data_IF_970405787833
#
_entry.id   IF_970405787833
#
_cell.length_a   1.000
_cell.length_b   1.000
_cell.length_c   1.000
_cell.angle_alpha   90.00
_cell.angle_beta   90.00
_cell.angle_gamma   90.00
#
_symmetry.space_group_name_H-M   'P 1'
#
loop_
_entity.id
_entity.type
_entity.pdbx_description
1 polymer ?
2 polymer ?
3 polymer ?
4 non-polymer ?
5 non-polymer ?
6 water ?
#
loop_
_entity_poly.entity_id
_entity_poly.type
_entity_poly.pdbx_seq_one_letter_code
_entity_poly.pdbx_strand_id
1 'polydeoxyribonucleotide' '(DG)(DG)(DG)(DG)(DT)(DG)(DT)(DG)(DG)(DT)(DA)(DG)(DC)' ?
2 'polydeoxyribonucleotide' '(DC)(DA)(DT)(DC)(DG)(DC)(DT)(DA)(DC)(DC)(DA)(DC)(DA)(DC)(DC)(DC)(DC)' ?
#
# COMPACT_ATOMS: atom_id res chain seq x y z
N UNK C 3 3.31 15.79 -23.09
CA UNK C 3 2.09 16.36 -22.52
C UNK C 3 0.78 15.86 -23.20
N UNK C 4 -0.06 15.18 -22.43
CA UNK C 4 -1.16 14.39 -22.97
C UNK C 4 -2.45 14.65 -22.18
N UNK C 5 -3.48 15.11 -22.89
CA UNK C 5 -4.74 15.47 -22.25
C UNK C 5 -5.57 14.21 -22.02
N UNK C 6 -6.62 14.32 -21.20
CA UNK C 6 -7.37 13.12 -20.84
C UNK C 6 -8.10 12.55 -22.06
N UNK C 7 -8.48 13.41 -23.01
CA UNK C 7 -9.21 12.93 -24.18
C UNK C 7 -8.31 12.42 -25.29
N UNK C 8 -6.99 12.45 -25.12
CA UNK C 8 -6.09 11.86 -26.10
C UNK C 8 -6.07 10.35 -25.92
N UNK C 9 -6.13 9.58 -26.99
CA UNK C 9 -6.10 8.11 -26.85
C UNK C 9 -4.95 7.61 -25.97
N UNK C 10 -3.86 8.37 -25.84
CA UNK C 10 -2.67 7.95 -25.12
C UNK C 10 -2.71 8.27 -23.63
N UNK C 11 -3.78 8.90 -23.15
CA UNK C 11 -3.76 9.46 -21.79
C UNK C 11 -3.58 8.36 -20.74
N UNK C 12 -4.27 7.24 -20.89
CA UNK C 12 -4.19 6.19 -19.88
C UNK C 12 -2.76 5.66 -19.75
N UNK C 13 -2.14 5.31 -20.88
CA UNK C 13 -0.78 4.78 -20.87
C UNK C 13 0.19 5.76 -20.23
N UNK C 14 0.03 7.06 -20.52
CA UNK C 14 1.01 8.04 -20.01
C UNK C 14 0.81 8.32 -18.53
N UNK C 15 -0.44 8.49 -18.12
CA UNK C 15 -0.70 8.67 -16.70
C UNK C 15 -0.17 7.50 -15.89
N UNK C 16 -0.38 6.28 -16.40
CA UNK C 16 0.11 5.11 -15.68
C UNK C 16 1.64 5.04 -15.71
N UNK C 17 2.28 5.61 -16.72
CA UNK C 17 3.73 5.58 -16.80
C UNK C 17 4.39 6.48 -15.77
N UNK C 18 3.73 7.59 -15.40
CA UNK C 18 4.24 8.51 -14.40
C UNK C 18 3.65 8.31 -13.02
N UNK C 19 2.59 7.53 -12.88
CA UNK C 19 1.88 7.44 -11.59
C UNK C 19 2.57 6.42 -10.71
N UNK C 20 3.18 6.89 -9.62
CA UNK C 20 3.82 5.95 -8.71
C UNK C 20 2.77 5.06 -8.05
N UNK C 21 1.58 5.60 -7.79
CA UNK C 21 0.49 4.78 -7.28
C UNK C 21 0.12 3.66 -8.21
N UNK C 22 0.22 3.87 -9.52
CA UNK C 22 -0.12 2.78 -10.42
C UNK C 22 0.96 1.71 -10.40
N UNK C 23 2.23 2.10 -10.51
CA UNK C 23 3.35 1.18 -10.34
C UNK C 23 3.24 0.39 -9.03
N UNK C 24 2.85 1.06 -7.93
CA UNK C 24 2.72 0.37 -6.66
C UNK C 24 1.68 -0.73 -6.72
N UNK C 25 0.49 -0.42 -7.24
CA UNK C 25 -0.59 -1.40 -7.25
C UNK C 25 -0.28 -2.55 -8.18
N UNK C 26 0.37 -2.26 -9.30
CA UNK C 26 0.66 -3.30 -10.27
C UNK C 26 1.77 -4.22 -9.76
N UNK C 27 2.84 -3.63 -9.21
CA UNK C 27 3.85 -4.44 -8.53
C UNK C 27 3.22 -5.33 -7.45
N UNK C 28 2.40 -4.74 -6.58
CA UNK C 28 1.62 -5.52 -5.61
C UNK C 28 0.89 -6.67 -6.28
N UNK C 29 0.11 -6.37 -7.32
CA UNK C 29 -0.69 -7.39 -7.99
C UNK C 29 0.18 -8.48 -8.61
N UNK C 30 1.28 -8.10 -9.25
CA UNK C 30 2.14 -9.11 -9.85
C UNK C 30 2.85 -9.96 -8.80
N UNK C 31 3.15 -9.39 -7.63
CA UNK C 31 3.71 -10.18 -6.55
C UNK C 31 2.72 -11.23 -6.05
N UNK C 32 1.43 -10.89 -6.01
CA UNK C 32 0.46 -11.85 -5.49
C UNK C 32 0.22 -13.01 -6.46
N UNK C 33 0.29 -12.76 -7.77
CA UNK C 33 0.15 -13.84 -8.75
C UNK C 33 1.36 -14.77 -8.69
N UNK C 34 2.57 -14.21 -8.60
CA UNK C 34 3.75 -15.07 -8.55
C UNK C 34 3.77 -15.91 -7.27
N UNK C 35 3.18 -15.42 -6.19
CA UNK C 35 3.00 -16.29 -5.05
C UNK C 35 2.05 -17.44 -5.37
N UNK C 36 0.98 -17.16 -6.11
CA UNK C 36 0.02 -18.21 -6.43
C UNK C 36 0.52 -19.18 -7.50
N UNK C 37 1.51 -18.78 -8.29
CA UNK C 37 2.13 -19.72 -9.21
C UNK C 37 3.31 -20.48 -8.57
N UNK C 38 4.10 -19.81 -7.72
CA UNK C 38 5.24 -20.47 -7.10
C UNK C 38 4.78 -21.57 -6.15
N UNK C 39 3.72 -21.31 -5.38
CA UNK C 39 3.25 -22.26 -4.36
C UNK C 39 1.93 -22.89 -4.77
N UNK C 40 1.86 -23.31 -6.03
CA UNK C 40 0.65 -23.93 -6.56
C UNK C 40 0.52 -25.38 -6.10
N UNK C 41 1.63 -26.07 -5.89
CA UNK C 41 1.64 -27.43 -5.38
C UNK C 41 2.44 -27.55 -4.09
N UNK C 42 2.82 -26.39 -3.57
CA UNK C 42 3.47 -26.39 -2.25
C UNK C 42 2.34 -26.16 -1.24
N UNK C 43 2.47 -26.72 -0.04
CA UNK C 43 1.46 -26.50 0.99
C UNK C 43 2.13 -26.30 2.34
N UNK C 44 3.26 -25.58 2.37
CA UNK C 44 3.96 -25.25 3.61
C UNK C 44 3.35 -24.02 4.27
N UNK C 45 2.04 -24.13 4.53
CA UNK C 45 1.26 -23.06 5.13
C UNK C 45 1.24 -23.27 6.65
N UNK C 46 0.58 -22.36 7.35
CA UNK C 46 0.68 -22.28 8.81
C UNK C 46 -0.53 -22.96 9.42
N UNK C 47 -0.30 -23.88 10.34
CA UNK C 47 -1.39 -24.52 11.07
C UNK C 47 -1.33 -24.15 12.54
N UNK C 48 -2.39 -24.51 13.27
CA UNK C 48 -2.35 -24.31 14.71
C UNK C 48 -1.40 -25.28 15.40
N UNK C 49 -1.02 -26.38 14.72
CA UNK C 49 0.03 -27.26 15.21
C UNK C 49 1.40 -26.62 15.15
N UNK C 50 1.51 -25.41 14.59
CA UNK C 50 2.79 -24.75 14.33
C UNK C 50 3.00 -23.60 15.30
N UNK C 51 4.18 -23.52 15.87
CA UNK C 51 4.63 -22.33 16.57
C UNK C 51 5.53 -21.55 15.65
N UNK C 52 5.29 -20.24 15.52
CA UNK C 52 5.98 -19.49 14.48
C UNK C 52 6.42 -18.13 14.98
N UNK C 53 7.41 -17.56 14.31
CA UNK C 53 7.83 -16.19 14.55
C UNK C 53 7.70 -15.40 13.26
N UNK C 54 7.24 -14.15 13.38
CA UNK C 54 7.01 -13.26 12.26
C UNK C 54 8.22 -12.34 12.08
N UNK C 55 8.84 -12.36 10.91
CA UNK C 55 9.87 -11.38 10.55
C UNK C 55 9.24 -10.42 9.53
N UNK C 56 8.93 -9.19 9.98
CA UNK C 56 8.33 -8.16 9.13
C UNK C 56 9.43 -7.23 8.63
N UNK C 57 9.69 -7.26 7.31
CA UNK C 57 10.91 -6.68 6.74
C UNK C 57 10.56 -5.60 5.72
N UNK C 58 11.19 -4.44 5.86
CA UNK C 58 10.82 -3.30 5.04
C UNK C 58 12.01 -2.38 4.78
N UNK C 59 12.13 -1.91 3.54
CA UNK C 59 13.17 -0.95 3.14
C UNK C 59 13.01 0.42 3.81
N UNK C 60 14.11 0.96 4.27
CA UNK C 60 14.09 2.32 4.81
C UNK C 60 14.07 3.27 3.64
N UNK C 61 13.16 4.24 3.65
CA UNK C 61 12.89 5.25 2.59
C UNK C 61 13.16 4.71 1.20
N UNK C 62 12.44 3.66 0.85
CA UNK C 62 12.60 2.85 -0.38
C UNK C 62 12.88 3.70 -1.62
N UNK C 63 11.90 4.43 -2.13
CA UNK C 63 12.13 5.21 -3.35
C UNK C 63 13.31 6.16 -3.15
N UNK C 64 13.31 6.87 -2.01
CA UNK C 64 14.37 7.84 -1.77
C UNK C 64 15.72 7.17 -1.90
N UNK C 65 15.85 5.98 -1.32
CA UNK C 65 17.12 5.27 -1.36
C UNK C 65 17.47 4.84 -2.79
N UNK C 66 16.58 4.12 -3.46
CA UNK C 66 16.88 3.65 -4.80
C UNK C 66 17.15 4.83 -5.74
N UNK C 67 16.37 5.92 -5.61
CA UNK C 67 16.58 7.09 -6.49
C UNK C 67 17.93 7.74 -6.24
N UNK C 68 18.36 7.77 -4.99
CA UNK C 68 19.68 8.31 -4.72
C UNK C 68 20.79 7.41 -5.27
N UNK C 69 20.66 6.10 -5.07
CA UNK C 69 21.72 5.18 -5.46
C UNK C 69 21.92 5.18 -6.96
N UNK C 70 20.85 5.41 -7.64
CA UNK C 70 20.87 5.48 -9.13
C UNK C 70 20.73 6.90 -9.77
N UNK C 71 21.15 7.89 -8.95
CA UNK C 71 20.93 9.26 -9.36
C UNK C 71 21.78 9.62 -10.57
N UNK C 72 21.21 10.46 -11.45
CA UNK C 72 21.96 10.93 -12.61
C UNK C 72 23.15 11.77 -12.16
N UNK C 73 24.08 11.99 -13.11
CA UNK C 73 25.30 12.73 -12.82
C UNK C 73 25.03 14.14 -12.29
N UNK C 74 23.86 14.69 -12.61
CA UNK C 74 23.45 15.99 -12.10
C UNK C 74 23.30 16.04 -10.58
N UNK C 75 23.18 14.91 -9.89
CA UNK C 75 23.11 14.89 -8.43
C UNK C 75 24.29 14.15 -7.81
N UNK C 76 25.41 14.02 -8.55
CA UNK C 76 26.54 13.24 -8.05
C UNK C 76 26.98 13.65 -6.66
N UNK C 77 27.01 14.97 -6.39
CA UNK C 77 27.55 15.46 -5.13
C UNK C 77 26.56 15.37 -3.97
N UNK C 78 25.31 15.03 -4.24
CA UNK C 78 24.32 14.83 -3.18
C UNK C 78 24.80 13.77 -2.19
N UNK C 79 24.71 14.09 -0.89
CA UNK C 79 25.14 13.24 0.23
C UNK C 79 23.91 12.72 0.98
N UNK C 80 23.70 11.39 0.96
CA UNK C 80 22.42 10.82 1.41
C UNK C 80 22.21 10.87 2.94
N UNK C 81 23.28 10.91 3.73
CA UNK C 81 23.10 11.11 5.17
C UNK C 81 23.31 12.57 5.57
N UNK C 82 23.58 13.47 4.64
CA UNK C 82 23.71 14.87 5.04
C UNK C 82 22.61 15.78 4.53
N UNK C 83 21.93 15.44 3.43
CA UNK C 83 20.95 16.34 2.86
C UNK C 83 19.54 15.77 2.91
N UNK C 84 18.53 16.64 3.10
CA UNK C 84 17.14 16.17 2.99
C UNK C 84 16.79 15.90 1.54
N UNK C 85 16.43 14.66 1.25
CA UNK C 85 16.19 14.18 -0.11
C UNK C 85 14.73 13.70 -0.22
N UNK C 86 14.04 14.14 -1.27
CA UNK C 86 12.71 13.65 -1.56
C UNK C 86 12.66 13.11 -3.00
N UNK C 87 11.74 12.17 -3.23
CA UNK C 87 11.42 11.70 -4.57
C UNK C 87 10.08 12.31 -4.95
N UNK C 88 10.05 13.01 -6.08
CA UNK C 88 8.85 13.74 -6.46
C UNK C 88 8.96 14.16 -7.92
N UNK C 89 7.81 14.51 -8.49
CA UNK C 89 7.75 15.00 -9.87
C UNK C 89 8.11 16.46 -9.94
N UNK C 90 7.68 17.23 -8.95
CA UNK C 90 7.48 18.64 -9.17
C UNK C 90 8.20 19.50 -8.18
N UNK C 91 7.74 20.73 -8.06
CA UNK C 91 8.40 21.75 -7.26
C UNK C 91 7.46 22.43 -6.29
N UNK C 92 6.15 22.35 -6.51
CA UNK C 92 5.17 23.02 -5.67
C UNK C 92 4.25 21.94 -5.15
N UNK C 93 3.09 21.71 -5.76
CA UNK C 93 2.08 20.83 -5.20
C UNK C 93 2.23 19.40 -5.71
N UNK C 94 3.45 18.88 -5.52
CA UNK C 94 3.80 17.53 -5.93
C UNK C 94 4.04 16.69 -4.69
N UNK C 95 3.30 15.58 -4.58
CA UNK C 95 3.46 14.66 -3.46
C UNK C 95 4.88 14.15 -3.34
N UNK C 96 5.38 14.11 -2.12
CA UNK C 96 6.67 13.52 -1.80
C UNK C 96 6.43 12.03 -1.62
N UNK C 97 6.79 11.24 -2.63
CA UNK C 97 6.62 9.81 -2.53
C UNK C 97 7.50 9.20 -1.45
N UNK C 98 8.68 9.77 -1.22
CA UNK C 98 9.60 9.23 -0.22
C UNK C 98 10.63 10.30 0.14
N UNK C 99 10.77 10.55 1.42
CA UNK C 99 11.84 11.41 1.88
C UNK C 99 12.81 10.59 2.73
N UNK C 100 14.08 11.00 2.72
CA UNK C 100 15.07 10.30 3.54
C UNK C 100 14.90 10.72 4.99
N UNK C 101 15.70 10.13 5.88
CA UNK C 101 15.50 10.39 7.31
C UNK C 101 16.16 11.69 7.76
N UNK C 102 17.13 12.20 6.98
CA UNK C 102 17.53 13.59 7.13
C UNK C 102 16.32 14.50 6.97
N UNK C 103 15.50 14.27 5.94
CA UNK C 103 14.31 15.12 5.76
C UNK C 103 13.34 14.96 6.93
N UNK C 104 13.22 13.74 7.46
CA UNK C 104 12.28 13.49 8.54
C UNK C 104 12.71 14.16 9.85
N UNK C 105 13.98 14.52 10.00
CA UNK C 105 14.35 15.24 11.24
C UNK C 105 13.62 16.58 11.28
N UNK C 106 13.55 17.29 10.17
CA UNK C 106 12.76 18.52 10.15
C UNK C 106 11.25 18.27 10.18
N UNK C 107 10.81 17.02 10.29
CA UNK C 107 9.39 16.69 10.37
C UNK C 107 8.69 16.53 9.04
N UNK C 108 9.42 16.58 7.92
CA UNK C 108 8.86 16.21 6.62
C UNK C 108 8.41 14.75 6.66
N UNK C 109 7.23 14.48 6.09
CA UNK C 109 6.69 13.13 6.06
C UNK C 109 6.50 12.65 4.62
N UNK C 110 6.39 11.34 4.44
CA UNK C 110 5.95 10.82 3.15
C UNK C 110 4.54 11.31 2.88
N UNK C 111 4.29 11.75 1.65
CA UNK C 111 2.97 12.19 1.27
C UNK C 111 2.79 13.70 1.19
N UNK C 112 3.63 14.46 1.88
CA UNK C 112 3.55 15.91 1.85
C UNK C 112 3.80 16.45 0.44
N UNK C 113 3.50 17.73 0.25
CA UNK C 113 3.86 18.40 -0.99
C UNK C 113 5.23 19.05 -0.82
N UNK C 114 5.90 19.26 -1.95
CA UNK C 114 7.22 19.87 -1.92
C UNK C 114 7.16 21.25 -1.27
N UNK C 115 6.15 22.03 -1.64
CA UNK C 115 5.99 23.36 -1.05
C UNK C 115 5.81 23.29 0.46
N UNK C 116 5.16 22.24 0.95
CA UNK C 116 4.92 22.07 2.38
C UNK C 116 6.15 21.54 3.13
N UNK C 117 7.01 20.78 2.46
CA UNK C 117 8.25 20.33 3.06
C UNK C 117 9.36 21.35 2.98
N UNK C 118 9.34 22.19 1.95
CA UNK C 118 10.35 23.25 1.87
C UNK C 118 10.17 24.23 3.01
N UNK C 119 8.92 24.57 3.34
CA UNK C 119 8.64 25.55 4.38
C UNK C 119 9.07 25.09 5.79
N UNK C 120 9.47 23.83 5.98
CA UNK C 120 9.90 23.36 7.29
C UNK C 120 11.41 23.28 7.43
N UNK C 121 12.14 23.58 6.36
CA UNK C 121 13.58 23.64 6.50
C UNK C 121 13.99 25.03 6.96
N UNK C 122 15.00 25.11 7.83
CA UNK C 122 15.59 26.41 8.17
C UNK C 122 16.41 26.94 7.02
N UNK C 123 16.57 28.25 6.97
CA UNK C 123 17.33 28.89 5.91
C UNK C 123 18.75 28.34 5.87
N UNK C 124 19.29 28.22 4.65
CA UNK C 124 20.57 27.57 4.46
C UNK C 124 20.47 26.08 4.20
N UNK C 125 19.30 25.49 4.35
CA UNK C 125 19.09 24.07 4.09
C UNK C 125 18.33 23.92 2.79
N UNK C 126 18.84 23.10 1.89
CA UNK C 126 18.25 22.89 0.59
C UNK C 126 17.57 21.53 0.57
N UNK C 127 16.30 21.50 0.19
CA UNK C 127 15.69 20.24 -0.16
C UNK C 127 16.22 19.80 -1.52
N UNK C 128 16.57 18.52 -1.62
CA UNK C 128 16.97 17.89 -2.88
C UNK C 128 15.81 17.01 -3.35
N UNK C 129 15.48 17.10 -4.64
CA UNK C 129 14.36 16.36 -5.21
C UNK C 129 14.85 15.43 -6.32
N UNK C 130 14.79 14.12 -6.05
CA UNK C 130 15.25 13.20 -7.08
C UNK C 130 14.07 12.68 -7.89
N UNK C 131 14.28 12.45 -9.18
CA UNK C 131 13.21 11.90 -10.01
C UNK C 131 12.88 10.48 -9.60
N UNK C 132 11.71 10.01 -10.05
CA UNK C 132 11.37 8.61 -9.87
C UNK C 132 12.22 7.74 -10.78
N UNK C 133 12.61 6.57 -10.27
CA UNK C 133 13.40 5.58 -11.02
C UNK C 133 12.67 4.24 -10.94
N UNK C 134 11.57 4.13 -11.69
CA UNK C 134 10.62 3.06 -11.50
C UNK C 134 11.23 1.69 -11.78
N UNK C 135 11.96 1.57 -12.88
CA UNK C 135 12.57 0.28 -13.22
C UNK C 135 13.60 -0.14 -12.16
N UNK C 136 14.34 0.82 -11.62
CA UNK C 136 15.27 0.51 -10.53
C UNK C 136 14.51 0.10 -9.27
N UNK C 137 13.36 0.72 -9.01
CA UNK C 137 12.54 0.27 -7.89
C UNK C 137 12.15 -1.19 -8.07
N UNK C 138 11.72 -1.54 -9.29
CA UNK C 138 11.36 -2.93 -9.58
C UNK C 138 12.56 -3.85 -9.44
N UNK C 139 13.69 -3.50 -10.06
CA UNK C 139 14.87 -4.35 -10.00
C UNK C 139 15.32 -4.58 -8.56
N UNK C 140 15.40 -3.50 -7.75
CA UNK C 140 15.88 -3.64 -6.39
C UNK C 140 14.97 -4.55 -5.58
N UNK C 141 13.65 -4.36 -5.74
CA UNK C 141 12.67 -5.23 -5.09
C UNK C 141 12.89 -6.68 -5.45
N UNK C 142 13.20 -6.96 -6.72
CA UNK C 142 13.44 -8.34 -7.13
C UNK C 142 14.64 -8.93 -6.38
N UNK C 143 15.69 -8.12 -6.17
CA UNK C 143 16.83 -8.56 -5.38
C UNK C 143 16.42 -8.88 -3.96
N UNK C 144 15.48 -8.13 -3.43
CA UNK C 144 15.01 -8.29 -2.07
C UNK C 144 14.27 -9.63 -1.91
N UNK C 145 13.41 -9.96 -2.87
CA UNK C 145 12.65 -11.21 -2.74
C UNK C 145 13.50 -12.41 -3.10
N UNK C 146 14.45 -12.24 -4.03
CA UNK C 146 15.37 -13.31 -4.33
C UNK C 146 16.22 -13.65 -3.10
N UNK C 147 16.80 -12.62 -2.45
CA UNK C 147 17.55 -12.83 -1.22
C UNK C 147 16.74 -13.58 -0.16
N UNK C 148 15.52 -13.11 0.15
CA UNK C 148 14.70 -13.77 1.17
C UNK C 148 14.52 -15.26 0.91
N UNK C 149 14.20 -15.64 -0.33
CA UNK C 149 13.96 -17.05 -0.61
C UNK C 149 15.26 -17.85 -0.68
N UNK C 150 16.33 -17.24 -1.21
CA UNK C 150 17.63 -17.90 -1.26
C UNK C 150 18.12 -18.28 0.14
N UNK C 151 17.91 -17.41 1.14
CA UNK C 151 18.41 -17.64 2.51
C UNK C 151 17.88 -18.91 3.14
N UNK C 152 16.75 -19.44 2.67
CA UNK C 152 16.25 -20.77 3.03
C UNK C 152 15.86 -20.90 4.51
N UNK C 153 15.33 -19.83 5.09
CA UNK C 153 15.07 -19.79 6.52
C UNK C 153 13.61 -19.48 6.86
N UNK C 154 12.73 -19.32 5.86
CA UNK C 154 11.33 -19.01 6.12
C UNK C 154 10.45 -20.09 5.48
N UNK C 155 9.36 -20.44 6.16
CA UNK C 155 8.41 -21.37 5.58
C UNK C 155 7.37 -20.67 4.72
N UNK C 156 7.10 -19.39 5.01
CA UNK C 156 6.16 -18.61 4.23
C UNK C 156 6.73 -17.21 4.06
N UNK C 157 6.80 -16.73 2.83
CA UNK C 157 7.24 -15.37 2.52
C UNK C 157 6.05 -14.65 1.89
N UNK C 158 5.55 -13.62 2.55
CA UNK C 158 4.28 -13.01 2.13
C UNK C 158 4.52 -11.64 1.52
N UNK C 159 4.18 -11.43 0.26
CA UNK C 159 4.31 -10.09 -0.31
C UNK C 159 3.36 -9.12 0.40
N UNK C 160 3.92 -8.01 0.87
CA UNK C 160 3.13 -6.93 1.41
C UNK C 160 3.12 -5.71 0.50
N UNK C 161 4.12 -5.58 -0.37
CA UNK C 161 4.47 -4.33 -0.99
C UNK C 161 5.67 -4.58 -1.88
N UNK C 162 5.90 -3.65 -2.80
CA UNK C 162 7.18 -3.57 -3.49
C UNK C 162 8.35 -3.57 -2.51
N UNK C 163 8.16 -3.06 -1.29
CA UNK C 163 9.28 -2.95 -0.37
C UNK C 163 9.07 -3.69 0.95
N UNK C 164 8.06 -4.55 1.06
CA UNK C 164 7.75 -5.23 2.32
C UNK C 164 7.38 -6.68 2.09
N UNK C 165 7.78 -7.50 3.03
CA UNK C 165 7.24 -8.84 3.15
C UNK C 165 7.10 -9.20 4.62
N UNK C 166 6.08 -9.98 4.91
CA UNK C 166 5.98 -10.68 6.18
C UNK C 166 6.52 -12.09 5.96
N UNK C 167 7.54 -12.45 6.74
CA UNK C 167 8.25 -13.73 6.59
C UNK C 167 8.03 -14.53 7.86
N UNK C 168 7.54 -15.75 7.69
CA UNK C 168 7.21 -16.63 8.81
C UNK C 168 8.27 -17.72 8.91
N UNK C 169 8.83 -17.89 10.12
CA UNK C 169 9.66 -19.06 10.44
C UNK C 169 8.94 -19.96 11.44
N UNK C 170 8.73 -21.23 11.06
CA UNK C 170 8.17 -22.19 12.02
C UNK C 170 9.29 -22.74 12.87
N UNK C 171 9.06 -22.79 14.18
CA UNK C 171 9.99 -23.38 15.13
C UNK C 171 9.49 -24.81 15.43
N UNK C 172 10.25 -25.83 15.07
CA UNK C 172 9.92 -27.18 15.56
C UNK C 172 10.04 -27.21 17.07
N UNK C 173 9.14 -27.96 17.72
CA UNK C 173 9.14 -27.97 19.18
C UNK C 173 10.29 -28.78 19.78
N UNK C 174 10.97 -29.60 18.97
CA UNK C 174 12.26 -30.12 19.40
C UNK C 174 13.19 -28.93 19.65
N UNK C 175 13.63 -28.24 18.60
CA UNK C 175 14.52 -27.08 18.73
C UNK C 175 13.95 -26.03 19.68
N UNK C 176 14.78 -25.06 20.07
CA UNK C 176 14.43 -24.09 21.11
C UNK C 176 14.91 -22.71 20.68
N UNK C 177 13.96 -21.83 20.39
CA UNK C 177 14.29 -20.50 19.90
C UNK C 177 14.79 -19.61 21.03
N UNK C 178 15.72 -18.72 20.69
CA UNK C 178 16.36 -17.81 21.61
C UNK C 178 16.54 -16.47 20.93
N UNK C 179 16.75 -15.44 21.75
CA UNK C 179 16.83 -14.10 21.21
C UNK C 179 18.15 -13.85 20.51
N UNK C 180 19.23 -14.53 20.91
CA UNK C 180 20.44 -14.33 20.13
C UNK C 180 20.35 -15.07 18.81
N UNK C 181 19.68 -16.23 18.76
CA UNK C 181 19.36 -16.79 17.44
C UNK C 181 18.54 -15.78 16.62
N UNK C 182 17.51 -15.19 17.22
CA UNK C 182 16.68 -14.24 16.49
C UNK C 182 17.47 -12.99 16.10
N UNK C 183 18.15 -12.36 17.07
CA UNK C 183 18.88 -11.12 16.86
C UNK C 183 19.85 -11.28 15.71
N UNK C 184 19.99 -12.49 15.29
CA UNK C 184 21.09 -12.81 14.44
C UNK C 184 20.66 -13.34 13.07
N UNK C 185 19.46 -13.94 12.96
CA UNK C 185 18.81 -13.98 11.66
C UNK C 185 18.63 -12.58 11.10
N UNK C 186 18.15 -11.66 11.95
CA UNK C 186 17.95 -10.26 11.54
C UNK C 186 19.18 -9.66 10.90
N UNK C 187 20.33 -9.84 11.56
CA UNK C 187 21.59 -9.34 11.05
C UNK C 187 21.96 -10.00 9.73
N UNK C 188 21.72 -11.31 9.61
CA UNK C 188 21.98 -11.99 8.35
C UNK C 188 21.10 -11.42 7.25
N UNK C 189 19.80 -11.27 7.52
CA UNK C 189 18.86 -10.74 6.55
C UNK C 189 19.25 -9.33 6.14
N UNK C 190 19.50 -8.46 7.13
CA UNK C 190 19.80 -7.07 6.82
C UNK C 190 21.04 -6.96 5.96
N UNK C 191 22.08 -7.74 6.31
CA UNK C 191 23.34 -7.67 5.59
C UNK C 191 23.19 -8.26 4.20
N UNK C 192 22.58 -9.44 4.12
CA UNK C 192 22.42 -10.09 2.82
C UNK C 192 21.62 -9.23 1.86
N UNK C 193 20.55 -8.57 2.34
CA UNK C 193 19.76 -7.69 1.49
C UNK C 193 20.55 -6.44 1.11
N UNK C 194 21.36 -5.93 2.05
CA UNK C 194 22.21 -4.78 1.77
C UNK C 194 23.16 -5.06 0.62
N UNK C 195 23.88 -6.18 0.69
CA UNK C 195 24.79 -6.58 -0.38
C UNK C 195 24.03 -6.83 -1.67
N UNK C 196 22.94 -7.61 -1.59
CA UNK C 196 22.18 -7.95 -2.79
C UNK C 196 21.56 -6.75 -3.47
N UNK C 197 21.11 -5.75 -2.69
CA UNK C 197 20.53 -4.55 -3.26
C UNK C 197 21.57 -3.49 -3.57
N UNK C 198 22.85 -3.83 -3.45
CA UNK C 198 23.94 -2.88 -3.70
C UNK C 198 23.73 -1.59 -2.91
N UNK C 199 23.26 -1.74 -1.67
CA UNK C 199 23.34 -0.63 -0.75
C UNK C 199 22.05 -0.20 -0.07
N UNK C 200 20.92 -0.80 -0.45
CA UNK C 200 19.67 -0.46 0.22
C UNK C 200 19.63 -1.15 1.58
N UNK C 201 19.00 -0.49 2.53
CA UNK C 201 18.87 -1.02 3.89
C UNK C 201 17.41 -1.35 4.22
N UNK C 202 17.23 -2.40 5.00
CA UNK C 202 15.94 -2.81 5.51
C UNK C 202 15.94 -2.76 7.02
N UNK C 203 14.75 -2.63 7.59
CA UNK C 203 14.52 -2.71 9.02
C UNK C 203 13.61 -3.91 9.29
N UNK C 204 13.77 -4.54 10.45
CA UNK C 204 13.01 -5.73 10.76
C UNK C 204 12.38 -5.62 12.13
N UNK C 205 11.11 -6.00 12.21
CA UNK C 205 10.44 -6.27 13.47
C UNK C 205 10.22 -7.77 13.59
N UNK C 206 10.41 -8.29 14.79
CA UNK C 206 10.47 -9.74 15.00
C UNK C 206 9.68 -10.07 16.26
N UNK C 207 8.67 -10.93 16.12
CA UNK C 207 7.74 -11.17 17.20
C UNK C 207 6.97 -12.46 16.92
N UNK C 208 6.21 -12.90 17.93
CA UNK C 208 5.24 -13.98 17.80
C UNK C 208 3.87 -13.51 17.32
N UNK C 209 3.74 -12.26 16.85
CA UNK C 209 2.47 -11.79 16.29
C UNK C 209 2.72 -10.78 15.17
N UNK C 210 1.77 -10.75 14.21
CA UNK C 210 1.87 -9.77 13.12
C UNK C 210 1.79 -8.35 13.65
N UNK C 211 0.88 -8.10 14.60
CA UNK C 211 0.71 -6.75 15.11
C UNK C 211 1.96 -6.31 15.86
N UNK C 212 2.62 -7.21 16.60
CA UNK C 212 3.83 -6.79 17.30
C UNK C 212 5.01 -6.65 16.34
N UNK C 213 5.07 -7.50 15.30
CA UNK C 213 6.14 -7.34 14.32
C UNK C 213 5.99 -6.02 13.56
N UNK C 214 4.75 -5.60 13.26
CA UNK C 214 4.54 -4.30 12.63
C UNK C 214 5.03 -3.17 13.54
N UNK C 215 4.57 -3.17 14.80
CA UNK C 215 4.98 -2.11 15.72
C UNK C 215 6.48 -2.16 15.99
N UNK C 216 7.03 -3.36 16.17
CA UNK C 216 8.47 -3.49 16.36
C UNK C 216 9.22 -2.96 15.14
N UNK C 217 8.77 -3.34 13.94
CA UNK C 217 9.40 -2.84 12.73
C UNK C 217 9.49 -1.32 12.74
N UNK C 218 8.45 -0.65 13.23
CA UNK C 218 8.47 0.81 13.26
C UNK C 218 9.45 1.33 14.30
N UNK C 219 9.54 0.64 15.43
CA UNK C 219 10.51 1.01 16.45
C UNK C 219 11.94 0.80 15.94
N UNK C 220 12.14 -0.16 15.06
CA UNK C 220 13.45 -0.49 14.54
C UNK C 220 13.99 0.52 13.54
N UNK C 221 13.11 1.30 12.88
CA UNK C 221 13.59 2.12 11.78
C UNK C 221 14.34 3.34 12.31
N UNK C 222 15.29 3.91 11.53
CA UNK C 222 15.94 3.47 10.28
C UNK C 222 17.08 2.46 10.48
N UNK C 223 17.29 1.56 9.52
CA UNK C 223 18.49 0.71 9.46
C UNK C 223 18.72 -0.04 10.78
N UNK C 224 17.71 -0.78 11.23
CA UNK C 224 17.84 -1.50 12.48
C UNK C 224 16.81 -2.61 12.63
N UNK C 225 16.80 -3.24 13.81
CA UNK C 225 15.87 -4.33 14.04
C UNK C 225 15.46 -4.37 15.50
N UNK C 226 14.24 -4.82 15.72
CA UNK C 226 13.67 -4.90 17.06
C UNK C 226 13.02 -6.27 17.24
N UNK C 227 13.38 -6.96 18.32
CA UNK C 227 12.78 -8.23 18.69
C UNK C 227 11.91 -7.98 19.91
N UNK C 228 10.60 -8.09 19.75
CA UNK C 228 9.68 -7.88 20.89
C UNK C 228 8.56 -8.92 20.85
N UNK C 229 8.68 -9.93 21.69
CA UNK C 229 7.64 -10.94 21.81
C UNK C 229 6.64 -10.51 22.88
N UNK C 230 5.51 -11.22 22.90
CA UNK C 230 4.45 -10.91 23.85
C UNK C 230 4.90 -10.98 25.29
N UNK C 231 5.95 -11.74 25.58
CA UNK C 231 6.48 -11.83 26.94
C UNK C 231 7.39 -10.68 27.29
N UNK C 232 7.69 -9.82 26.32
CA UNK C 232 8.56 -8.66 26.49
C UNK C 232 7.79 -7.36 26.58
N UNK C 233 6.47 -7.40 26.51
CA UNK C 233 5.70 -6.16 26.47
C UNK C 233 5.92 -5.35 27.74
N UNK C 234 6.08 -4.04 27.57
CA UNK C 234 6.24 -3.13 28.71
C UNK C 234 5.64 -1.78 28.37
N UNK C 235 5.46 -0.96 29.40
CA UNK C 235 5.03 0.42 29.19
C UNK C 235 6.00 1.18 28.30
N UNK C 236 7.30 1.00 28.52
CA UNK C 236 8.31 1.59 27.63
C UNK C 236 8.01 1.28 26.17
N UNK C 237 7.57 0.04 25.89
CA UNK C 237 7.23 -0.30 24.51
C UNK C 237 6.04 0.51 24.02
N UNK C 238 4.90 0.40 24.72
CA UNK C 238 3.70 1.05 24.23
C UNK C 238 3.87 2.57 24.18
N UNK C 239 4.63 3.15 25.10
CA UNK C 239 4.72 4.61 25.19
C UNK C 239 5.50 5.22 24.03
N UNK C 240 6.23 4.39 23.28
CA UNK C 240 7.00 4.83 22.12
C UNK C 240 6.19 4.81 20.83
N UNK C 241 4.87 4.72 20.91
CA UNK C 241 4.03 4.72 19.71
C UNK C 241 2.89 5.72 19.84
N UNK C 242 2.57 6.38 18.74
CA UNK C 242 1.39 7.22 18.63
C UNK C 242 0.19 6.34 18.25
N UNK C 243 -1.00 6.96 18.26
CA UNK C 243 -2.23 6.18 18.12
C UNK C 243 -2.38 5.58 16.73
N UNK C 244 -2.13 6.37 15.68
CA UNK C 244 -2.32 5.74 14.37
C UNK C 244 -1.15 4.86 13.96
N UNK C 245 -0.08 4.76 14.77
CA UNK C 245 0.91 3.71 14.54
C UNK C 245 0.27 2.34 14.59
N UNK C 246 -0.82 2.20 15.32
CA UNK C 246 -1.45 0.91 15.48
C UNK C 246 -2.16 0.53 14.19
N UNK C 247 -2.05 -0.73 13.77
CA UNK C 247 -2.92 -1.25 12.70
C UNK C 247 -4.39 -0.98 12.99
N UNK C 248 -5.17 -0.82 11.93
CA UNK C 248 -6.58 -0.54 12.08
C UNK C 248 -6.91 0.88 12.46
N UNK C 249 -5.92 1.78 12.49
CA UNK C 249 -6.12 3.17 12.93
C UNK C 249 -5.64 4.12 11.84
N UNK C 250 -6.56 4.55 10.97
CA UNK C 250 -6.33 5.66 10.09
C UNK C 250 -6.84 6.94 10.69
N UNK C 251 -6.86 8.01 9.88
CA UNK C 251 -7.15 9.35 10.38
C UNK C 251 -8.53 9.51 11.00
N UNK C 252 -9.50 8.68 10.62
CA UNK C 252 -10.85 8.80 11.17
C UNK C 252 -11.00 8.04 12.49
N UNK C 253 -10.58 6.77 12.51
CA UNK C 253 -10.56 6.04 13.78
C UNK C 253 -9.74 6.79 14.82
N UNK C 254 -8.54 7.23 14.42
CA UNK C 254 -7.70 8.07 15.26
C UNK C 254 -8.49 9.24 15.83
N UNK C 255 -9.21 9.96 14.97
CA UNK C 255 -10.00 11.10 15.44
C UNK C 255 -11.06 10.65 16.43
N UNK C 256 -11.72 9.54 16.14
CA UNK C 256 -12.76 9.06 17.02
C UNK C 256 -12.20 8.69 18.39
N UNK C 257 -11.06 7.98 18.40
CA UNK C 257 -10.45 7.61 19.67
C UNK C 257 -10.03 8.84 20.47
N UNK C 258 -9.61 9.90 19.79
CA UNK C 258 -9.02 11.03 20.51
C UNK C 258 -10.05 11.86 21.24
N UNK C 259 -11.34 11.67 20.97
CA UNK C 259 -12.35 12.40 21.72
C UNK C 259 -13.16 11.49 22.64
N UNK C 260 -13.15 10.18 22.42
CA UNK C 260 -13.80 9.26 23.34
C UNK C 260 -12.90 8.90 24.53
N UNK C 261 -11.61 9.25 24.46
CA UNK C 261 -10.66 8.87 25.50
C UNK C 261 -9.72 10.03 25.86
N UNK C 262 -10.21 11.26 25.76
CA UNK C 262 -9.50 12.44 26.29
C UNK C 262 -8.10 12.57 25.70
N UNK C 263 -8.01 12.45 24.39
CA UNK C 263 -6.80 12.63 23.58
C UNK C 263 -5.60 11.84 24.10
N UNK C 264 -5.60 10.51 23.99
CA UNK C 264 -4.38 9.74 24.27
C UNK C 264 -3.23 10.16 23.34
N UNK C 265 -2.02 10.23 23.88
CA UNK C 265 -0.86 10.65 23.09
C UNK C 265 0.13 9.54 22.77
N UNK C 266 0.12 8.45 23.53
CA UNK C 266 0.90 7.28 23.18
C UNK C 266 -0.02 6.07 23.30
N UNK C 267 0.41 4.96 22.70
CA UNK C 267 -0.36 3.72 22.82
C UNK C 267 -0.51 3.31 24.27
N UNK C 268 0.46 3.68 25.11
CA UNK C 268 0.33 3.46 26.54
C UNK C 268 -0.87 4.20 27.13
N UNK C 269 -1.05 5.48 26.78
CA UNK C 269 -2.20 6.24 27.24
C UNK C 269 -3.50 5.51 26.91
N UNK C 270 -3.77 5.34 25.62
CA UNK C 270 -4.91 4.57 25.15
C UNK C 270 -5.01 3.22 25.86
N UNK C 271 -3.86 2.62 26.18
CA UNK C 271 -3.85 1.30 26.79
C UNK C 271 -4.50 1.31 28.16
N UNK C 272 -4.21 2.34 28.95
CA UNK C 272 -4.63 2.41 30.35
C UNK C 272 -5.98 3.09 30.52
N UNK C 273 -6.46 3.80 29.51
CA UNK C 273 -7.71 4.55 29.57
C UNK C 273 -8.89 3.86 28.91
N UNK C 274 -8.70 2.77 28.18
CA UNK C 274 -9.76 2.23 27.37
C UNK C 274 -10.50 1.09 28.06
N UNK C 275 -11.79 1.01 27.80
CA UNK C 275 -12.59 -0.19 28.05
C UNK C 275 -13.04 -0.73 26.70
N UNK C 276 -13.06 -2.06 26.57
CA UNK C 276 -13.49 -2.68 25.31
C UNK C 276 -14.82 -2.11 24.82
N UNK C 277 -15.76 -1.89 25.74
CA UNK C 277 -17.12 -1.55 25.32
C UNK C 277 -17.23 -0.09 24.87
N UNK C 278 -16.63 0.83 25.62
CA UNK C 278 -16.51 2.20 25.11
C UNK C 278 -15.75 2.23 23.78
N UNK C 279 -14.84 1.28 23.58
CA UNK C 279 -14.01 1.24 22.38
C UNK C 279 -14.83 0.83 21.18
N UNK C 280 -15.58 -0.28 21.29
CA UNK C 280 -16.53 -0.66 20.25
C UNK C 280 -17.46 0.48 19.90
N UNK C 281 -18.08 1.08 20.91
CA UNK C 281 -19.07 2.13 20.69
C UNK C 281 -18.47 3.35 20.01
N UNK C 282 -17.15 3.51 20.08
CA UNK C 282 -16.49 4.70 19.55
C UNK C 282 -16.08 4.54 18.08
N UNK C 283 -15.46 3.42 17.74
CA UNK C 283 -14.92 3.21 16.40
C UNK C 283 -15.60 2.08 15.66
N UNK C 284 -16.55 1.42 16.25
CA UNK C 284 -17.19 0.27 15.64
C UNK C 284 -16.75 -1.00 16.32
N UNK C 285 -17.67 -1.97 16.38
CA UNK C 285 -17.45 -3.16 17.20
C UNK C 285 -16.32 -4.03 16.65
N UNK C 286 -16.39 -4.40 15.36
CA UNK C 286 -15.36 -5.28 14.81
C UNK C 286 -13.99 -4.59 14.83
N UNK C 287 -13.93 -3.33 14.41
CA UNK C 287 -12.68 -2.59 14.50
C UNK C 287 -12.23 -2.48 15.94
N UNK C 288 -13.17 -2.24 16.85
CA UNK C 288 -12.83 -2.11 18.26
C UNK C 288 -12.32 -3.40 18.87
N UNK C 289 -12.84 -4.53 18.42
CA UNK C 289 -12.31 -5.79 18.96
C UNK C 289 -10.91 -6.04 18.38
N UNK C 290 -10.63 -5.58 17.16
CA UNK C 290 -9.26 -5.71 16.65
C UNK C 290 -8.31 -4.75 17.37
N UNK C 291 -8.74 -3.53 17.62
CA UNK C 291 -7.89 -2.58 18.33
C UNK C 291 -7.63 -3.07 19.75
N UNK C 292 -8.64 -3.71 20.37
CA UNK C 292 -8.46 -4.28 21.70
C UNK C 292 -7.43 -5.40 21.68
N UNK C 293 -7.57 -6.32 20.71
CA UNK C 293 -6.60 -7.39 20.54
C UNK C 293 -5.20 -6.80 20.32
N UNK C 294 -5.11 -5.80 19.45
CA UNK C 294 -3.81 -5.24 19.10
C UNK C 294 -3.13 -4.60 20.30
N UNK C 295 -3.89 -4.00 21.21
CA UNK C 295 -3.28 -3.41 22.39
C UNK C 295 -2.75 -4.45 23.37
N UNK C 296 -3.03 -5.73 23.15
CA UNK C 296 -2.47 -6.84 23.93
C UNK C 296 -1.38 -7.60 23.19
N UNK C 297 -1.05 -7.21 21.96
CA UNK C 297 -0.09 -7.97 21.18
C UNK C 297 -0.66 -9.12 20.38
N UNK C 298 -1.95 -9.41 20.50
CA UNK C 298 -2.56 -10.54 19.82
C UNK C 298 -3.20 -10.09 18.51
N UNK C 299 -3.19 -10.99 17.52
CA UNK C 299 -3.80 -10.73 16.23
C UNK C 299 -5.31 -11.03 16.26
N UNK C 300 -6.00 -10.58 15.22
CA UNK C 300 -7.42 -10.85 15.01
C UNK C 300 -7.58 -12.04 14.07
N UNK C 301 -8.78 -12.62 14.08
CA UNK C 301 -9.02 -13.75 13.18
C UNK C 301 -8.99 -13.31 11.72
N UNK C 302 -9.37 -12.07 11.42
CA UNK C 302 -9.28 -11.61 10.04
C UNK C 302 -7.84 -11.50 9.60
N UNK C 303 -6.93 -11.11 10.51
CA UNK C 303 -5.52 -10.97 10.15
C UNK C 303 -4.79 -12.29 10.09
N UNK C 304 -5.17 -13.25 10.93
CA UNK C 304 -4.52 -14.56 10.95
C UNK C 304 -4.74 -15.33 9.66
N UNK C 305 -5.81 -15.03 8.91
CA UNK C 305 -6.13 -15.83 7.73
C UNK C 305 -4.96 -15.84 6.75
N UNK C 306 -4.22 -14.72 6.67
CA UNK C 306 -3.10 -14.66 5.74
C UNK C 306 -2.01 -15.68 6.05
N UNK C 307 -1.97 -16.23 7.26
CA UNK C 307 -1.05 -17.33 7.51
C UNK C 307 -1.69 -18.69 7.27
N UNK C 308 -2.99 -18.84 7.54
CA UNK C 308 -3.59 -20.15 7.46
C UNK C 308 -4.02 -20.50 6.03
N UNK C 309 -4.55 -19.53 5.28
CA UNK C 309 -4.81 -19.74 3.85
C UNK C 309 -4.33 -18.54 3.03
N UNK C 310 -3.01 -18.33 2.97
CA UNK C 310 -2.51 -17.21 2.17
C UNK C 310 -2.90 -17.30 0.71
N UNK C 311 -3.10 -18.51 0.20
CA UNK C 311 -3.56 -18.65 -1.18
C UNK C 311 -4.94 -18.03 -1.36
N UNK C 312 -5.87 -18.33 -0.46
CA UNK C 312 -7.20 -17.76 -0.59
C UNK C 312 -7.23 -16.26 -0.30
N UNK C 313 -6.29 -15.78 0.52
CA UNK C 313 -6.27 -14.35 0.84
C UNK C 313 -5.73 -13.53 -0.32
N UNK C 314 -4.61 -13.98 -0.92
CA UNK C 314 -3.89 -13.26 -1.97
C UNK C 314 -4.41 -13.52 -3.37
N UNK C 315 -5.50 -14.27 -3.51
CA UNK C 315 -6.08 -14.41 -4.82
C UNK C 315 -6.94 -13.20 -5.10
N UNK C 316 -6.78 -12.61 -6.28
CA UNK C 316 -7.46 -11.38 -6.61
C UNK C 316 -8.95 -11.63 -6.81
N UNK C 317 -9.78 -10.97 -6.01
CA UNK C 317 -11.22 -11.15 -6.08
C UNK C 317 -11.93 -10.00 -6.80
N UNK C 318 -11.19 -8.99 -7.24
CA UNK C 318 -11.72 -7.91 -8.07
C UNK C 318 -10.59 -7.32 -8.88
N UNK C 319 -10.96 -6.44 -9.80
CA UNK C 319 -10.01 -5.77 -10.68
C UNK C 319 -10.58 -4.40 -11.01
N UNK C 320 -9.70 -3.39 -11.03
CA UNK C 320 -10.21 -2.02 -11.16
C UNK C 320 -9.08 -1.04 -11.47
N UNK C 321 -9.44 0.09 -12.08
CA UNK C 321 -8.55 1.23 -12.29
C UNK C 321 -9.17 2.46 -11.63
N UNK C 322 -8.30 3.39 -11.23
CA UNK C 322 -8.70 4.65 -10.62
C UNK C 322 -7.95 5.78 -11.29
N UNK C 323 -8.68 6.78 -11.80
CA UNK C 323 -8.04 7.95 -12.39
C UNK C 323 -8.73 9.21 -11.87
N UNK C 324 -8.10 9.85 -10.91
CA UNK C 324 -8.59 11.06 -10.28
C UNK C 324 -7.57 12.19 -10.41
N UNK C 325 -6.93 12.27 -11.57
CA UNK C 325 -5.97 13.34 -11.85
C UNK C 325 -6.01 13.60 -13.34
N UNK C 326 -6.08 14.88 -13.72
CA UNK C 326 -6.21 15.28 -15.11
C UNK C 326 -7.58 15.09 -15.75
N UNK C 327 -8.64 14.88 -14.97
CA UNK C 327 -9.95 14.66 -15.56
C UNK C 327 -10.55 16.01 -15.92
N UNK C 328 -10.63 16.31 -17.23
CA UNK C 328 -11.21 17.56 -17.72
C UNK C 328 -11.81 17.31 -19.10
N UNK C 329 -12.97 16.67 -19.12
CA UNK C 329 -13.74 16.46 -20.34
C UNK C 329 -14.81 17.55 -20.49
N UNK C 330 -15.08 17.91 -21.74
CA UNK C 330 -16.06 18.94 -22.06
C UNK C 330 -17.42 18.38 -22.45
N UNK C 331 -17.46 17.19 -23.03
CA UNK C 331 -18.71 16.63 -23.54
C UNK C 331 -18.78 15.17 -23.16
N UNK C 332 -20.00 14.60 -23.24
CA UNK C 332 -20.23 13.22 -22.83
C UNK C 332 -19.53 12.27 -23.78
N UNK C 333 -19.43 12.63 -25.06
CA UNK C 333 -18.75 11.80 -26.04
C UNK C 333 -17.32 11.46 -25.63
N UNK C 334 -16.63 12.40 -24.97
CA UNK C 334 -15.26 12.17 -24.54
C UNK C 334 -15.21 11.30 -23.29
N UNK C 335 -16.12 11.56 -22.36
CA UNK C 335 -16.26 10.69 -21.19
C UNK C 335 -16.55 9.24 -21.62
N UNK C 336 -17.33 9.05 -22.69
CA UNK C 336 -17.62 7.67 -23.09
C UNK C 336 -16.40 7.01 -23.70
N UNK C 337 -15.67 7.74 -24.56
CA UNK C 337 -14.50 7.18 -25.21
C UNK C 337 -13.43 6.83 -24.20
N UNK C 338 -13.32 7.60 -23.11
CA UNK C 338 -12.35 7.29 -22.08
C UNK C 338 -12.83 6.15 -21.19
N UNK C 339 -14.12 6.13 -20.88
CA UNK C 339 -14.73 4.94 -20.28
C UNK C 339 -14.45 3.70 -21.14
N UNK C 340 -14.60 3.82 -22.46
CA UNK C 340 -14.34 2.70 -23.36
C UNK C 340 -12.89 2.26 -23.32
N UNK C 341 -11.96 3.23 -23.29
CA UNK C 341 -10.53 2.91 -23.23
C UNK C 341 -10.14 2.33 -21.88
N UNK C 342 -10.87 2.69 -20.82
CA UNK C 342 -10.63 2.05 -19.54
C UNK C 342 -11.10 0.59 -19.53
N UNK C 343 -12.29 0.33 -20.05
CA UNK C 343 -12.82 -1.04 -20.06
C UNK C 343 -11.94 -1.98 -20.88
N UNK C 344 -11.38 -1.47 -21.99
CA UNK C 344 -10.52 -2.28 -22.80
C UNK C 344 -9.23 -2.60 -22.06
N UNK C 345 -8.67 -1.61 -21.37
CA UNK C 345 -7.52 -1.86 -20.55
C UNK C 345 -7.82 -2.90 -19.48
N UNK C 346 -8.95 -2.74 -18.78
CA UNK C 346 -9.30 -3.71 -17.74
C UNK C 346 -9.59 -5.09 -18.32
N UNK C 347 -10.18 -5.14 -19.52
CA UNK C 347 -10.41 -6.44 -20.15
C UNK C 347 -9.10 -7.11 -20.52
N UNK C 348 -8.11 -6.35 -20.99
CA UNK C 348 -6.77 -6.89 -21.14
C UNK C 348 -6.30 -7.53 -19.84
N UNK C 349 -6.48 -6.86 -18.70
CA UNK C 349 -6.06 -7.44 -17.42
C UNK C 349 -6.93 -8.65 -17.06
N UNK C 350 -8.26 -8.54 -17.21
CA UNK C 350 -9.14 -9.69 -17.02
C UNK C 350 -8.73 -10.89 -17.88
N UNK C 351 -8.37 -10.66 -19.14
CA UNK C 351 -8.00 -11.79 -19.99
C UNK C 351 -6.66 -12.41 -19.62
N UNK C 352 -5.68 -11.61 -19.18
CA UNK C 352 -4.38 -12.17 -18.84
C UNK C 352 -4.47 -13.16 -17.70
N UNK C 353 -5.59 -13.12 -16.98
CA UNK C 353 -5.76 -13.97 -15.78
C UNK C 353 -6.89 -14.97 -16.02
N UNK C 354 -7.44 -14.98 -17.22
CA UNK C 354 -8.40 -16.00 -17.61
C UNK C 354 -9.57 -16.09 -16.64
N UNK C 355 -10.26 -14.96 -16.50
CA UNK C 355 -11.48 -14.87 -15.70
C UNK C 355 -12.53 -14.08 -16.47
N UNK C 356 -13.79 -14.29 -16.10
CA UNK C 356 -14.89 -13.40 -16.44
C UNK C 356 -15.30 -12.57 -15.22
N UNK C 357 -16.17 -11.60 -15.46
CA UNK C 357 -16.74 -10.80 -14.39
C UNK C 357 -18.27 -10.92 -14.37
N UNK C 358 -18.83 -10.96 -13.17
CA UNK C 358 -20.27 -11.02 -12.99
C UNK C 358 -20.87 -9.65 -12.76
N UNK C 359 -20.08 -8.71 -12.26
CA UNK C 359 -20.58 -7.47 -11.69
C UNK C 359 -19.56 -6.38 -11.96
N UNK C 360 -20.03 -5.22 -12.39
CA UNK C 360 -19.14 -4.09 -12.59
C UNK C 360 -19.61 -2.93 -11.73
N UNK C 361 -18.76 -1.92 -11.62
CA UNK C 361 -19.04 -0.77 -10.79
C UNK C 361 -18.32 0.44 -11.35
N UNK C 362 -18.97 1.59 -11.35
CA UNK C 362 -18.35 2.85 -11.77
C UNK C 362 -18.32 3.81 -10.59
N UNK C 363 -17.17 4.34 -10.22
CA UNK C 363 -17.16 5.35 -9.15
C UNK C 363 -16.68 6.66 -9.77
N UNK C 364 -17.21 7.78 -9.33
CA UNK C 364 -16.72 9.04 -9.91
C UNK C 364 -16.67 10.12 -8.86
N UNK C 365 -15.86 11.12 -9.14
CA UNK C 365 -15.76 12.27 -8.26
C UNK C 365 -16.32 13.48 -8.98
N UNK C 366 -17.20 14.20 -8.30
CA UNK C 366 -17.84 15.40 -8.84
C UNK C 366 -17.46 16.61 -8.01
N UNK C 367 -17.04 17.67 -8.69
CA UNK C 367 -16.67 18.92 -8.05
C UNK C 367 -17.76 19.43 -7.12
N UNK C 368 -17.38 19.67 -5.87
CA UNK C 368 -18.31 20.29 -4.93
C UNK C 368 -18.75 21.65 -5.46
N UNK C 369 -19.99 22.02 -5.15
CA UNK C 369 -20.66 23.11 -5.88
C UNK C 369 -19.90 24.42 -5.78
N UNK C 370 -19.21 24.65 -4.66
CA UNK C 370 -18.49 25.89 -4.43
C UNK C 370 -16.99 25.71 -4.51
N UNK C 371 -16.51 24.51 -4.85
CA UNK C 371 -15.09 24.26 -5.01
C UNK C 371 -14.60 24.88 -6.32
N UNK C 372 -13.40 25.47 -6.33
CA UNK C 372 -12.90 26.11 -7.56
C UNK C 372 -12.78 25.09 -8.68
N UNK C 373 -12.94 25.57 -9.92
CA UNK C 373 -12.95 24.60 -11.03
C UNK C 373 -11.55 24.06 -11.26
N UNK C 374 -10.51 24.84 -10.93
CA UNK C 374 -9.15 24.34 -10.88
C UNK C 374 -8.63 24.41 -9.45
N UNK C 375 -8.33 23.28 -8.82
CA UNK C 375 -7.91 23.28 -7.42
C UNK C 375 -6.44 23.64 -7.30
N UNK C 376 -5.95 23.90 -6.07
CA UNK C 376 -4.53 24.29 -5.93
C UNK C 376 -3.59 23.37 -6.67
N UNK C 377 -3.87 22.07 -6.62
CA UNK C 377 -3.02 21.10 -7.28
C UNK C 377 -3.31 21.14 -8.77
N UNK C 378 -2.25 21.28 -9.56
CA UNK C 378 -2.37 21.21 -11.01
C UNK C 378 -3.04 19.91 -11.41
N UNK C 379 -4.19 20.03 -12.08
CA UNK C 379 -4.93 18.90 -12.62
C UNK C 379 -5.52 18.02 -11.51
N UNK C 380 -5.59 18.56 -10.29
CA UNK C 380 -6.07 17.77 -9.17
C UNK C 380 -7.55 17.51 -9.27
N UNK C 381 -8.02 16.55 -8.49
CA UNK C 381 -9.46 16.40 -8.37
C UNK C 381 -10.11 17.55 -7.58
N UNK C 382 -9.34 18.25 -6.74
CA UNK C 382 -9.99 19.20 -5.84
C UNK C 382 -10.95 18.54 -4.84
N UNK C 383 -11.74 19.40 -4.21
CA UNK C 383 -12.72 18.92 -3.24
C UNK C 383 -13.96 18.39 -3.97
N UNK C 384 -14.36 17.16 -3.63
CA UNK C 384 -15.38 16.47 -4.41
C UNK C 384 -16.22 15.60 -3.50
N UNK C 385 -17.48 15.40 -3.90
CA UNK C 385 -18.26 14.28 -3.39
C UNK C 385 -18.16 13.15 -4.39
N UNK C 386 -18.11 11.93 -3.89
CA UNK C 386 -18.03 10.73 -4.70
C UNK C 386 -19.40 10.07 -4.79
N UNK C 387 -19.64 9.42 -5.93
CA UNK C 387 -20.81 8.57 -6.13
C UNK C 387 -20.37 7.31 -6.83
N UNK C 388 -21.13 6.23 -6.62
CA UNK C 388 -20.86 5.01 -7.38
C UNK C 388 -22.15 4.26 -7.61
N UNK C 389 -22.17 3.46 -8.67
CA UNK C 389 -23.27 2.55 -8.87
C UNK C 389 -22.76 1.26 -9.50
N UNK C 390 -23.48 0.18 -9.22
CA UNK C 390 -23.08 -1.16 -9.61
C UNK C 390 -24.19 -1.74 -10.46
N UNK C 391 -23.85 -2.79 -11.22
CA UNK C 391 -24.77 -3.46 -12.10
C UNK C 391 -24.38 -4.93 -12.13
N UNK C 392 -25.34 -5.82 -11.91
CA UNK C 392 -25.08 -7.25 -11.98
C UNK C 392 -25.36 -7.73 -13.40
N UNK C 393 -24.35 -8.31 -14.04
CA UNK C 393 -24.53 -8.83 -15.39
C UNK C 393 -25.14 -10.23 -15.32
N UNK C 394 -25.96 -10.56 -16.31
CA UNK C 394 -26.60 -11.86 -16.32
C UNK C 394 -25.61 -13.01 -16.26
N UNK C 395 -25.00 -13.31 -17.40
CA UNK C 395 -24.03 -14.39 -17.46
C UNK C 395 -22.65 -13.75 -17.35
N UNK C 396 -21.73 -14.32 -16.58
CA UNK C 396 -20.35 -13.79 -16.54
C UNK C 396 -19.77 -13.64 -17.94
N UNK C 397 -18.96 -12.60 -18.13
CA UNK C 397 -18.53 -12.24 -19.48
C UNK C 397 -17.13 -11.65 -19.50
N UNK C 398 -16.53 -11.67 -20.68
CA UNK C 398 -15.34 -10.87 -20.97
C UNK C 398 -15.54 -10.08 -22.25
N UNK C 399 -16.80 -9.86 -22.62
CA UNK C 399 -17.16 -9.15 -23.85
C UNK C 399 -17.10 -7.64 -23.65
N UNK C 400 -16.35 -6.97 -24.52
CA UNK C 400 -16.25 -5.52 -24.45
C UNK C 400 -17.60 -4.86 -24.69
N UNK C 401 -18.34 -5.35 -25.68
CA UNK C 401 -19.67 -4.81 -25.95
C UNK C 401 -20.54 -4.73 -24.70
N UNK C 402 -20.70 -5.86 -24.00
CA UNK C 402 -21.54 -5.86 -22.82
C UNK C 402 -20.97 -4.96 -21.73
N UNK C 403 -19.68 -5.13 -21.40
CA UNK C 403 -19.13 -4.44 -20.24
C UNK C 403 -19.08 -2.93 -20.48
N UNK C 404 -18.53 -2.50 -21.62
CA UNK C 404 -18.44 -1.07 -21.91
C UNK C 404 -19.83 -0.42 -21.96
N UNK C 405 -20.81 -1.10 -22.54
CA UNK C 405 -22.15 -0.53 -22.66
C UNK C 405 -22.79 -0.38 -21.29
N UNK C 406 -22.61 -1.37 -20.42
CA UNK C 406 -23.14 -1.20 -19.07
C UNK C 406 -22.37 -0.14 -18.29
N UNK C 407 -21.06 0.00 -18.52
CA UNK C 407 -20.29 1.03 -17.85
C UNK C 407 -20.78 2.41 -18.26
N UNK C 408 -20.97 2.61 -19.55
CA UNK C 408 -21.44 3.92 -19.98
C UNK C 408 -22.85 4.18 -19.45
N UNK C 409 -23.65 3.14 -19.29
CA UNK C 409 -24.98 3.35 -18.72
C UNK C 409 -24.90 3.72 -17.25
N UNK C 410 -23.98 3.10 -16.49
CA UNK C 410 -23.81 3.47 -15.09
C UNK C 410 -23.32 4.91 -14.93
N UNK C 411 -22.48 5.39 -15.85
CA UNK C 411 -22.21 6.83 -15.85
C UNK C 411 -23.43 7.61 -16.30
N UNK C 412 -24.14 7.22 -17.35
CA UNK C 412 -25.36 7.98 -17.79
C UNK C 412 -26.38 8.16 -16.65
N UNK C 413 -26.38 7.22 -15.73
CA UNK C 413 -27.30 7.10 -14.59
C UNK C 413 -26.89 7.96 -13.40
N UNK C 414 -25.59 8.08 -13.16
CA UNK C 414 -25.17 8.85 -11.97
C UNK C 414 -25.43 10.33 -12.16
N UNK C 415 -25.65 10.80 -13.39
CA UNK C 415 -26.13 12.18 -13.45
C UNK C 415 -25.08 13.27 -13.40
N UNK C 416 -23.82 12.98 -13.61
CA UNK C 416 -22.78 13.97 -13.41
C UNK C 416 -22.43 14.65 -14.72
N UNK C 417 -22.64 15.96 -14.85
CA UNK C 417 -22.31 16.64 -16.11
C UNK C 417 -20.84 16.46 -16.44
N UNK C 418 -20.51 16.30 -17.72
CA UNK C 418 -19.12 15.96 -18.07
C UNK C 418 -18.06 16.88 -17.49
N UNK C 419 -18.32 18.19 -17.45
CA UNK C 419 -17.29 19.11 -16.97
C UNK C 419 -17.27 19.23 -15.46
N UNK C 420 -18.22 18.64 -14.78
CA UNK C 420 -18.10 18.52 -13.35
C UNK C 420 -17.39 17.24 -12.95
N UNK C 421 -17.09 16.35 -13.91
CA UNK C 421 -16.32 15.15 -13.61
C UNK C 421 -14.91 15.54 -13.22
N UNK C 422 -14.41 14.88 -12.18
CA UNK C 422 -13.07 15.14 -11.72
C UNK C 422 -12.30 13.87 -11.47
N UNK C 423 -12.94 12.72 -11.59
CA UNK C 423 -12.32 11.48 -11.20
C UNK C 423 -13.21 10.31 -11.58
N UNK C 424 -12.58 9.21 -12.01
CA UNK C 424 -13.27 8.02 -12.47
C UNK C 424 -12.66 6.78 -11.85
N UNK C 425 -13.51 5.79 -11.56
CA UNK C 425 -13.08 4.47 -11.10
C UNK C 425 -13.91 3.41 -11.80
N UNK C 426 -13.25 2.41 -12.41
CA UNK C 426 -13.91 1.35 -13.18
C UNK C 426 -13.56 -0.01 -12.58
N UNK C 427 -14.58 -0.79 -12.20
CA UNK C 427 -14.33 -2.04 -11.47
C UNK C 427 -15.01 -3.25 -12.10
N UNK C 428 -14.33 -4.40 -11.99
CA UNK C 428 -14.92 -5.72 -12.19
C UNK C 428 -14.95 -6.42 -10.84
N UNK C 429 -16.14 -6.69 -10.33
CA UNK C 429 -16.24 -7.18 -8.92
C UNK C 429 -16.22 -8.67 -8.75
N UNK C 430 -17.30 -9.31 -9.13
CA UNK C 430 -17.31 -10.76 -8.92
C UNK C 430 -16.62 -11.37 -10.13
N UNK C 431 -15.65 -12.24 -9.88
CA UNK C 431 -14.84 -12.84 -10.93
C UNK C 431 -15.00 -14.34 -10.87
N UNK C 432 -15.00 -14.98 -12.04
CA UNK C 432 -15.13 -16.42 -12.19
C UNK C 432 -13.95 -16.93 -13.01
N UNK C 433 -13.45 -18.10 -12.64
CA UNK C 433 -12.35 -18.71 -13.41
C UNK C 433 -12.96 -19.36 -14.66
N UNK C 434 -12.30 -19.28 -15.81
CA UNK C 434 -12.87 -19.89 -17.03
C UNK C 434 -12.43 -21.34 -17.11
N UNK C 435 -13.36 -22.29 -16.94
CA UNK C 435 -12.98 -23.63 -16.94
C UNK C 435 -13.01 -24.29 -18.28
N UNK C 436 -12.75 -25.63 -18.45
CA UNK C 436 -12.76 -26.35 -19.73
C UNK C 436 -14.15 -26.53 -20.35
N UNK C 437 -15.18 -26.70 -19.51
CA UNK C 437 -16.54 -26.79 -20.02
C UNK C 437 -17.08 -25.40 -20.33
N UNK C 438 -17.57 -25.21 -21.57
CA UNK C 438 -18.24 -23.96 -21.93
C UNK C 438 -19.51 -24.18 -22.74
N UNK C 439 -20.22 -25.29 -22.49
CA UNK C 439 -21.45 -25.64 -23.23
C UNK C 439 -22.65 -25.19 -22.40
N UNK C 440 -23.31 -24.11 -22.85
CA UNK C 440 -24.41 -23.44 -22.13
C UNK C 440 -24.15 -23.24 -20.64
#
# INVERSE_FOLDING_TARGET
KRIVACDDPDFLTSYFAHSRGHHLSAWKANLKDKFLNENIHKYTKITDKDTYIIFHIDFDCFFATVAYLCRSSSFSACDFKRDPIVVCHGTKNSDIASCNYVARSYGIKNGMWVSQAEKMLPNGIKLISLPYTFEQFQLKSEAFYSTLKRLNIFNLILPISIDEAVCVRIIPDNIHNTNTLNARLCEEIRQEIFQGTNGCTVSIGCSDSLVLARLALKMAKPNGYNITFKSNLSEEFWSSFKLDDLPGVGHSTLSRLESTFDSPHSLNDLRKRYTLDALKASVGSKLGMKIHLALQGQDDEESLKILYDPKEVLQRKSLSIDINWGIRFKNITQVDLFIERGCQYLLEKLNEINKTTSQITLKLMRRCKDAPIEPPKYMGMGRCDSFSRSSRLGIPTNEFGIIATEMKSLYRTLGCPPMELRGLALQFNKLVDVGPDNNQLK
#
